data_IF_528735155286
#
_entry.id   IF_528735155286
#
_cell.length_a   1.000
_cell.length_b   1.000
_cell.length_c   1.000
_cell.angle_alpha   90.00
_cell.angle_beta   90.00
_cell.angle_gamma   90.00
#
_symmetry.space_group_name_H-M   'P 1'
#
loop_
_entity.id
_entity.type
_entity.pdbx_description
1 polymer ?
#
# COMPACT_ATOMS: atom_id res chain seq x y z
N UNK A 1 10.48 9.40 1.98
CA UNK A 1 11.55 8.22 1.90
C UNK A 1 10.42 6.85 1.96
N UNK A 2 10.71 5.42 1.17
CA UNK A 2 10.25 4.57 1.07
C UNK A 2 10.88 3.39 1.98
N UNK A 3 9.48 2.57 2.84
CA UNK A 3 9.95 1.85 4.00
C UNK A 3 9.18 0.29 3.66
N UNK A 4 9.35 -0.39 4.10
CA UNK A 4 9.04 -1.63 4.45
C UNK A 4 7.80 -1.46 5.79
N UNK A 5 7.08 -2.71 6.32
CA UNK A 5 6.51 -2.62 7.72
C UNK A 5 7.64 -2.63 8.60
N UNK A 6 8.24 -4.06 8.60
CA UNK A 6 9.27 -4.37 9.17
C UNK A 6 10.65 -3.02 10.11
N UNK A 7 10.72 -2.06 8.83
CA UNK A 7 11.89 -0.62 9.46
C UNK A 7 10.59 0.22 9.71
N UNK A 8 9.51 0.33 9.58
CA UNK A 8 8.74 1.21 11.02
C UNK A 8 8.71 0.45 12.11
N UNK A 9 8.56 -0.91 12.17
CA UNK A 9 8.22 -1.37 13.62
C UNK A 9 9.76 -1.22 14.42
N UNK A 10 10.97 -1.00 13.90
CA UNK A 10 12.24 -0.75 14.24
C UNK A 10 12.16 0.47 14.25
N UNK A 11 11.80 1.49 14.08
CA UNK A 11 11.94 2.88 14.09
C UNK A 11 11.10 3.03 15.04
N UNK A 12 9.71 2.69 15.76
CA UNK A 12 8.81 2.56 17.07
C UNK A 12 9.88 2.28 18.26
N UNK A 13 10.37 1.00 17.77
CA UNK A 13 11.02 0.53 18.96
C UNK A 13 12.53 1.01 19.26
N UNK A 14 13.10 1.77 18.55
CA UNK A 14 14.49 1.81 18.73
C UNK A 14 13.89 3.56 18.84
N UNK A 15 13.07 4.71 18.61
CA UNK A 15 13.17 5.83 18.67
C UNK A 15 13.93 6.31 19.71
N UNK A 16 13.22 6.19 21.01
CA UNK A 16 13.32 6.60 22.03
C UNK A 16 15.58 6.65 22.64
N UNK A 17 15.96 5.97 22.17
CA UNK A 17 17.56 5.92 21.55
C UNK A 17 18.13 6.97 20.34
N UNK A 18 17.40 6.95 19.49
CA UNK A 18 17.78 7.51 18.50
C UNK A 18 17.38 9.20 17.94
N UNK A 19 16.28 9.23 18.74
CA UNK A 19 15.63 10.41 18.69
C UNK A 19 16.79 11.96 18.75
N UNK A 20 17.58 11.59 19.82
CA UNK A 20 18.65 12.97 20.25
C UNK A 20 19.99 12.83 19.08
N UNK A 21 20.05 11.48 18.47
CA UNK A 21 21.21 11.05 17.48
C UNK A 21 20.79 11.37 16.14
N UNK A 22 20.12 12.20 15.98
CA UNK A 22 20.37 11.99 14.06
C UNK A 22 18.87 13.14 14.63
N UNK A 23 19.32 14.19 13.11
CA UNK A 23 18.43 15.60 12.96
C UNK A 23 17.01 14.69 11.91
N UNK A 24 16.00 14.83 12.05
CA UNK A 24 15.06 14.29 11.08
C UNK A 24 14.22 15.36 10.52
N UNK A 25 14.75 16.88 10.86
CA UNK A 25 13.77 17.89 9.96
C UNK A 25 13.44 17.58 8.87
N UNK A 26 14.32 17.42 8.06
CA UNK A 26 14.24 17.20 6.48
C UNK A 26 13.70 15.99 6.01
N UNK A 27 13.05 14.82 6.71
CA UNK A 27 12.24 14.22 6.55
C UNK A 27 10.80 14.88 6.67
N UNK A 28 10.27 14.74 5.42
CA UNK A 28 8.77 14.82 4.99
C UNK A 28 7.54 13.93 4.93
N UNK A 29 7.90 12.95 4.25
CA UNK A 29 7.21 12.01 4.23
C UNK A 29 7.64 10.15 4.32
N UNK A 30 7.16 9.42 4.90
CA UNK A 30 7.59 7.84 4.96
C UNK A 30 5.83 7.26 4.08
N UNK A 31 6.94 6.51 2.55
CA UNK A 31 5.36 5.72 2.48
C UNK A 31 5.95 4.27 2.77
N UNK A 32 4.85 2.99 3.35
CA UNK A 32 5.00 2.42 3.12
C UNK A 32 4.27 1.07 2.51
N UNK A 33 4.60 0.00 2.21
CA UNK A 33 3.89 -0.74 1.26
C UNK A 33 4.58 -2.18 1.49
N UNK A 34 4.07 -2.94 0.44
CA UNK A 34 4.72 -4.77 0.28
C UNK A 34 3.92 -5.43 1.26
N UNK A 35 3.74 -4.58 2.77
CA UNK A 35 2.69 -5.42 3.55
C UNK A 35 2.11 -4.68 4.54
N UNK A 36 0.87 -5.17 5.26
CA UNK A 36 -0.15 -4.37 5.50
C UNK A 36 0.80 -3.76 6.95
N UNK A 37 0.43 -2.51 7.15
CA UNK A 37 1.01 -1.89 8.52
C UNK A 37 -0.22 -1.20 9.15
N UNK A 38 -0.21 -2.35 10.92
CA UNK A 38 -1.15 -1.92 11.40
C UNK A 38 -1.46 -0.35 11.89
N UNK A 39 -2.79 -0.17 12.03
CA UNK A 39 -2.90 1.03 12.37
C UNK A 39 -2.06 1.58 13.49
N UNK A 40 -2.81 0.80 15.04
CA UNK A 40 -1.61 0.83 16.26
C UNK A 40 -0.17 1.65 15.67
N UNK A 41 0.89 0.81 14.76
CA UNK A 41 1.96 1.29 14.53
C UNK A 41 1.94 2.61 13.90
N UNK A 42 1.10 2.54 12.82
CA UNK A 42 0.91 4.08 12.29
C UNK A 42 0.80 5.29 13.22
N UNK A 43 -0.28 5.10 14.34
CA UNK A 43 -0.83 6.03 15.06
C UNK A 43 0.87 6.38 16.40
N UNK A 44 1.73 5.16 16.61
CA UNK A 44 3.09 5.56 17.08
C UNK A 44 3.98 6.45 16.57
N UNK A 45 3.97 5.72 14.97
CA UNK A 45 5.58 6.56 14.18
C UNK A 45 4.88 7.84 13.66
N UNK A 46 3.47 8.17 13.91
CA UNK A 46 3.20 9.83 13.49
C UNK A 46 3.20 10.16 15.04
N UNK A 47 2.93 9.84 16.24
CA UNK A 47 3.39 10.51 17.09
C UNK A 47 4.77 11.08 17.76
N UNK A 48 5.71 9.84 17.40
CA UNK A 48 7.17 10.09 17.74
C UNK A 48 7.91 11.10 15.90
N UNK A 49 6.85 11.06 15.11
CA UNK A 49 7.44 11.91 14.27
C UNK A 49 6.20 12.86 13.44
N UNK A 50 5.64 13.67 14.01
CA UNK A 50 4.81 14.60 14.06
C UNK A 50 4.64 15.64 13.03
N UNK A 51 5.96 15.65 12.55
CA UNK A 51 6.21 16.73 11.39
C UNK A 51 6.27 15.54 10.00
N UNK A 52 6.10 14.24 10.14
CA UNK A 52 6.23 13.65 8.65
C UNK A 52 4.89 12.67 8.79
N UNK A 53 4.84 12.85 7.26
CA UNK A 53 3.31 12.51 6.57
C UNK A 53 3.44 10.67 6.29
N UNK A 54 2.65 10.13 7.00
CA UNK A 54 3.27 8.78 6.85
C UNK A 54 1.89 7.90 6.24
N UNK A 55 2.27 6.97 4.81
CA UNK A 55 1.15 7.03 4.15
C UNK A 55 1.12 5.55 3.42
N UNK A 56 0.12 4.63 3.36
CA UNK A 56 0.60 3.72 3.09
C UNK A 56 -0.16 3.28 1.07
N UNK A 57 0.56 2.49 0.61
CA UNK A 57 0.37 2.04 -0.56
C UNK A 57 0.20 0.42 -0.69
N UNK A 58 -0.93 0.56 -1.43
CA UNK A 58 -0.94 -1.19 -2.12
C UNK A 58 -0.39 -1.22 -3.60
N UNK A 59 0.09 -2.23 -3.54
CA UNK A 59 0.60 -2.56 -5.08
C UNK A 59 1.54 -3.88 -5.08
N UNK A 60 1.56 -4.62 -6.33
CA UNK A 60 2.25 -6.25 -6.20
C UNK A 60 3.33 -6.08 -7.67
N UNK A 61 3.98 -7.10 -7.42
CA UNK A 61 4.90 -7.08 -8.79
C UNK A 61 4.35 -7.35 -10.12
N UNK A 62 3.28 -7.98 -10.10
CA UNK A 62 2.35 -7.55 -11.47
C UNK A 62 1.61 -6.93 -12.04
N UNK A 63 1.29 -5.89 -11.30
CA UNK A 63 1.23 -4.54 -11.44
C UNK A 63 1.95 -3.76 -11.56
N UNK A 64 3.93 -4.04 -11.85
CA UNK A 64 4.74 -2.64 -12.13
C UNK A 64 4.93 -1.83 -10.89
N UNK A 65 4.16 -1.96 -9.67
CA UNK A 65 4.12 -1.32 -8.32
C UNK A 65 3.12 -0.92 -7.82
N UNK A 66 2.93 0.48 -7.58
CA UNK A 66 1.69 0.65 -6.40
C UNK A 66 0.70 0.89 -7.53
N UNK A 67 -1.12 0.15 -7.24
CA UNK A 67 -1.97 0.17 -7.68
C UNK A 67 -3.00 1.15 -6.73
N UNK A 68 -2.63 1.52 -5.60
CA UNK A 68 -3.22 1.99 -4.58
C UNK A 68 -2.34 3.42 -3.52
N UNK A 69 -3.14 4.57 -3.31
CA UNK A 69 -1.76 5.08 -2.48
C UNK A 69 -2.56 5.85 -1.30
N UNK A 70 -2.75 5.82 -0.08
CA UNK A 70 -3.35 6.87 0.94
C UNK A 70 -2.68 8.44 0.39
N UNK A 71 -4.14 9.41 0.57
CA UNK A 71 -3.71 10.47 0.30
C UNK A 71 -4.07 11.27 1.68
N UNK A 72 -2.65 11.64 2.71
CA UNK A 72 -3.35 12.31 4.09
C UNK A 72 -4.07 13.59 4.27
N UNK A 73 -3.79 14.20 2.79
CA UNK A 73 -4.72 15.61 2.73
C UNK A 73 -6.51 15.35 2.73
N UNK A 74 -7.43 13.82 2.15
CA UNK A 74 -8.28 13.57 1.79
C UNK A 74 -8.35 12.59 2.66
N UNK A 75 -9.61 12.27 3.33
CA UNK A 75 -10.28 11.46 4.46
C UNK A 75 -9.45 11.37 5.77
N UNK A 76 -9.59 10.50 6.46
CA UNK A 76 -9.42 10.41 8.04
C UNK A 76 -7.82 9.44 8.12
N UNK A 77 -7.11 10.34 9.01
CA UNK A 77 -6.09 9.96 8.93
C UNK A 77 -5.89 8.56 9.52
N UNK A 78 -4.85 7.30 9.16
CA UNK A 78 -4.89 6.16 10.09
C UNK A 78 -6.26 5.09 9.94
N UNK A 79 -6.73 5.43 8.55
CA UNK A 79 -8.08 4.57 8.47
C UNK A 79 -7.62 3.47 7.98
N UNK A 80 -6.79 2.54 8.08
CA UNK A 80 -6.27 1.54 8.20
C UNK A 80 -6.22 1.13 6.12
N UNK A 81 -7.14 1.77 5.28
CA UNK A 81 -7.02 2.37 4.02
C UNK A 81 -5.74 1.83 3.20
N UNK A 82 -5.33 1.39 1.94
CA UNK A 82 -4.65 1.81 0.86
C UNK A 82 -4.32 2.82 0.27
N UNK A 83 -5.83 3.40 0.69
CA UNK A 83 -6.11 4.71 -0.22
C UNK A 83 -6.88 4.67 -1.60
N UNK A 84 -6.66 5.44 -2.14
CA UNK A 84 -7.18 5.55 -4.00
C UNK A 84 -6.64 5.27 -5.06
N UNK A 85 -7.37 4.79 -5.62
CA UNK A 85 -6.49 3.97 -7.27
C UNK A 85 -5.63 4.77 -7.70
N UNK A 86 -4.40 4.53 -8.27
CA UNK A 86 -3.39 5.22 -8.83
C UNK A 86 -4.05 5.86 -10.66
N UNK A 87 -3.55 6.84 -11.02
CA UNK A 87 -4.07 7.31 -12.34
C UNK A 87 -3.77 6.34 -13.59
N UNK A 88 -4.94 5.98 -13.97
CA UNK A 88 -4.69 5.40 -15.32
C UNK A 88 -5.19 3.87 -14.80
N UNK A 89 -5.25 3.51 -13.53
CA UNK A 89 -5.65 1.65 -12.84
C UNK A 89 -7.03 1.79 -12.41
N UNK A 90 -7.75 1.20 -12.94
CA UNK A 90 -8.79 0.28 -12.76
C UNK A 90 -8.98 -0.36 -11.90
N UNK A 91 -10.37 -0.50 -10.91
CA UNK A 91 -10.26 -2.00 -10.22
C UNK A 91 -11.94 -2.18 -10.20
N UNK A 92 -12.33 -3.19 -10.02
CA UNK A 92 -13.53 -4.04 -9.59
C UNK A 92 -13.19 -4.97 -8.39
N UNK A 93 -13.99 -4.88 -7.57
CA UNK A 93 -14.13 -6.10 -6.57
C UNK A 93 -15.15 -7.33 -6.96
N UNK A 94 -14.42 -8.24 -7.25
CA UNK A 94 -15.02 -9.83 -7.56
C UNK A 94 -15.47 -10.41 -6.37
N UNK A 95 -16.30 -11.49 -6.69
CA UNK A 95 -16.79 -12.62 -5.67
C UNK A 95 -15.71 -13.55 -5.91
N UNK A 96 -14.74 -14.04 -4.64
CA UNK A 96 -13.95 -15.24 -4.72
C UNK A 96 -14.46 -16.44 -5.15
N UNK A 97 -15.60 -16.97 -5.20
CA UNK A 97 -16.91 -17.99 -5.41
C UNK A 97 -16.90 -17.78 -7.42
N UNK A 98 -17.78 -16.77 -7.18
CA UNK A 98 -17.95 -16.27 -8.49
C UNK A 98 -17.53 -15.51 -10.02
N UNK A 99 -16.56 -15.01 -9.24
CA UNK A 99 -15.96 -13.86 -10.20
C UNK A 99 -16.95 -12.72 -10.69
N UNK A 100 -17.99 -12.86 -10.29
CA UNK A 100 -18.71 -11.77 -10.83
C UNK A 100 -18.51 -10.93 -9.96
N UNK A 101 -18.90 -9.41 -10.83
CA UNK A 101 -18.78 -7.90 -9.57
C UNK A 101 -19.44 -7.66 -8.22
N UNK A 102 -18.87 -7.29 -7.15
CA UNK A 102 -19.58 -6.95 -6.42
C UNK A 102 -19.70 -5.45 -5.89
N UNK A 103 -20.80 -5.19 -5.45
CA UNK A 103 -20.85 -3.77 -5.33
C UNK A 103 -20.27 -3.07 -4.00
N UNK A 104 -19.73 -1.89 -3.89
CA UNK A 104 -19.42 -1.21 -2.62
C UNK A 104 -19.64 -1.83 -1.70
N UNK A 105 -18.37 -1.73 -0.56
CA UNK A 105 -19.08 -2.12 0.62
C UNK A 105 -18.76 -3.98 1.07
N UNK A 106 -18.38 -4.69 -0.08
CA UNK A 106 -18.54 -5.70 0.39
C UNK A 106 -16.83 -6.67 0.63
N UNK A 107 -16.61 -7.73 1.00
CA UNK A 107 -15.39 -8.20 0.74
C UNK A 107 -15.40 -8.99 -0.61
N UNK A 108 -14.29 -8.63 -1.40
CA UNK A 108 -14.00 -9.73 -2.50
C UNK A 108 -12.90 -9.75 -3.07
N UNK A 109 -12.23 -10.31 -4.39
CA UNK A 109 -10.94 -10.33 -4.40
C UNK A 109 -10.83 -8.87 -5.40
N UNK A 110 -9.91 -8.20 -4.87
CA UNK A 110 -9.47 -6.92 -5.95
C UNK A 110 -8.89 -7.25 -7.56
N UNK A 111 -9.54 -7.53 -8.43
CA UNK A 111 -9.20 -7.22 -10.13
C UNK A 111 -8.63 -5.72 -10.56
N UNK A 112 -7.68 -5.84 -10.93
CA UNK A 112 -6.79 -4.30 -11.69
C UNK A 112 -7.06 -4.65 -13.01
N UNK A 113 -6.69 -3.14 -13.40
CA UNK A 113 -6.75 -3.05 -15.25
C UNK A 113 -6.05 -1.58 -15.02
N UNK A 114 -4.86 -2.35 -16.16
CA UNK A 114 -4.46 -0.57 -16.15
C UNK A 114 -3.00 -1.15 -17.45
N UNK A 115 -2.12 0.27 -17.89
CA UNK A 115 -1.43 0.26 -18.42
C UNK A 115 -0.09 -0.68 -17.78
N UNK A 116 0.44 -0.33 -16.22
CA UNK A 116 1.35 -0.82 -15.45
C UNK A 116 1.40 -2.46 -15.42
N UNK A 117 0.18 -3.64 -15.49
CA UNK A 117 0.30 -5.05 -15.70
C UNK A 117 0.85 -5.42 -16.74
N UNK A 118 1.56 -6.25 -15.56
CA UNK A 118 3.26 -6.96 -16.61
C UNK A 118 2.35 -7.51 -17.82
N UNK A 119 3.06 -7.92 -18.59
CA UNK A 119 3.18 -8.73 -20.04
C UNK A 119 2.83 -10.60 -19.30
N UNK A 120 3.04 -10.62 -18.43
CA UNK A 120 2.98 -11.89 -17.88
C UNK A 120 4.05 -12.71 -16.67
N UNK A 121 4.34 -14.21 -16.81
CA UNK A 121 5.34 -14.47 -16.28
C UNK A 121 6.19 -15.31 -17.48
N UNK A 122 7.23 -14.77 -16.70
CA UNK A 122 8.41 -15.34 -17.98
C UNK A 122 8.38 -16.68 -18.55
N UNK A 123 7.98 -17.48 -19.87
CA UNK A 123 8.19 -18.56 -19.86
C UNK A 123 7.19 -19.65 -19.38
N UNK A 124 5.89 -18.97 -18.48
CA UNK A 124 4.88 -19.28 -17.67
C UNK A 124 3.79 -19.17 -18.64
N UNK A 125 2.94 -19.20 -19.37
CA UNK A 125 1.66 -19.00 -20.14
C UNK A 125 0.80 -19.22 -19.18
N UNK A 126 0.86 -20.51 -18.62
CA UNK A 126 -0.60 -21.28 -17.96
C UNK A 126 -0.34 -20.13 -16.68
N UNK A 127 0.68 -19.99 -15.82
CA UNK A 127 0.37 -18.58 -14.56
C UNK A 127 0.52 -17.45 -15.36
N UNK A 128 0.21 -17.05 -16.40
CA UNK A 128 -0.10 -15.54 -17.07
C UNK A 128 -1.08 -15.48 -17.17
N UNK A 129 -2.40 -17.14 -18.01
CA UNK A 129 -3.34 -17.19 -17.69
C UNK A 129 -4.13 -17.39 -16.86
N UNK A 130 -3.77 -17.84 -15.90
CA UNK A 130 -4.86 -17.83 -14.37
C UNK A 130 -4.61 -16.28 -13.67
N UNK A 131 -3.57 -15.59 -13.91
CA UNK A 131 -3.85 -14.52 -13.08
C UNK A 131 -4.36 -13.34 -13.93
N UNK A 132 -4.12 -13.27 -14.91
CA UNK A 132 -4.37 -12.15 -15.75
C UNK A 132 -5.40 -12.73 -17.15
N UNK A 133 -6.49 -12.14 -17.24
CA UNK A 133 -7.97 -12.56 -17.91
C UNK A 133 -7.47 -11.54 -19.25
N UNK A 134 -8.30 -11.97 -20.35
CA UNK A 134 -7.89 -11.26 -21.49
C UNK A 134 -9.18 -10.25 -21.59
#
# INVERSE_FOLDING_TARGET
MFVVPPVMVSLAKQWQMMNNKYDLSSLKQIISSAAPLSRDLIEICAHILPHVQIFQAYGMTEACGNISMENPKEGPPFSGSTGTLMPLIQSKLGSVTTMKPLPPNQMGEICIRGPTITLGYFNNPKATNVGIDE
#
